data_IF_226887694692
#
_entry.id   IF_226887694692
#
_cell.length_a   1.000
_cell.length_b   1.000
_cell.length_c   1.000
_cell.angle_alpha   90.00
_cell.angle_beta   90.00
_cell.angle_gamma   90.00
#
_symmetry.space_group_name_H-M   'P 1'
#
loop_
_entity.id
_entity.type
_entity.pdbx_description
1 polymer ?
#
# COMPACT_ATOMS: atom_id res chain seq x y z
N UNK A 1 -4.37 -4.83 6.03
CA UNK A 1 -3.24 -3.87 4.86
C UNK A 1 -2.05 -3.58 5.86
N UNK A 2 -1.03 -4.01 5.48
CA UNK A 2 0.23 -3.21 6.25
C UNK A 2 0.13 -1.90 6.69
N UNK A 3 0.69 -1.63 7.54
CA UNK A 3 1.85 -0.21 7.88
C UNK A 3 2.30 -0.19 7.04
N UNK A 4 2.30 1.41 6.85
CA UNK A 4 3.77 1.84 6.05
C UNK A 4 5.06 1.73 7.07
N UNK A 5 5.95 1.33 6.59
CA UNK A 5 7.33 1.39 7.11
C UNK A 5 8.36 2.33 6.88
N UNK A 6 9.40 2.62 7.36
CA UNK A 6 10.68 3.86 7.26
C UNK A 6 10.87 3.14 6.30
N UNK A 7 11.14 2.33 5.62
CA UNK A 7 11.95 1.86 4.48
C UNK A 7 11.31 1.97 3.07
N UNK A 8 10.09 1.92 3.37
CA UNK A 8 8.87 1.43 2.02
C UNK A 8 9.43 3.09 1.25
N UNK A 9 9.76 3.00 -0.19
CA UNK A 9 9.29 3.53 -1.13
C UNK A 9 8.55 4.47 -1.55
N UNK A 10 8.00 5.70 -0.98
CA UNK A 10 6.55 5.78 -1.38
C UNK A 10 6.07 6.21 -2.60
N UNK A 11 5.73 5.72 -3.72
CA UNK A 11 5.16 5.97 -4.85
C UNK A 11 3.93 7.36 -4.92
N UNK A 12 2.93 7.10 -4.02
CA UNK A 12 1.97 8.12 -4.37
C UNK A 12 1.82 7.98 -3.22
N UNK A 13 0.75 9.28 -2.27
CA UNK A 13 0.50 9.46 -1.59
C UNK A 13 -1.24 9.89 -1.39
N UNK A 14 -2.12 9.07 -1.27
CA UNK A 14 -3.59 9.42 -0.79
C UNK A 14 -3.91 10.15 0.48
N UNK A 15 -3.90 11.07 1.03
CA UNK A 15 -4.38 11.85 2.11
C UNK A 15 -6.02 11.71 2.44
N UNK A 16 -6.34 11.53 1.47
CA UNK A 16 -7.99 11.78 1.48
C UNK A 16 -8.44 10.28 2.25
N UNK A 17 -7.40 9.16 1.89
CA UNK A 17 -7.65 7.68 2.04
C UNK A 17 -7.13 7.23 3.60
N UNK A 18 -5.72 8.34 3.66
CA UNK A 18 -4.58 7.82 4.66
C UNK A 18 -4.10 6.91 4.21
N UNK A 19 -3.75 6.48 3.14
CA UNK A 19 -2.91 5.41 2.52
C UNK A 19 -1.69 6.27 1.88
N UNK A 20 -0.63 5.82 1.42
CA UNK A 20 0.25 5.76 0.73
C UNK A 20 1.03 4.10 -0.15
N UNK A 21 0.82 4.70 -1.27
CA UNK A 21 1.23 3.30 -2.25
C UNK A 21 2.64 3.17 -2.18
N UNK A 22 3.26 1.99 -1.95
CA UNK A 22 4.42 2.02 -1.80
C UNK A 22 5.30 1.16 -3.43
N UNK A 23 6.50 1.51 -3.71
CA UNK A 23 6.80 0.93 -4.33
C UNK A 23 7.69 -0.47 -4.06
N UNK A 24 7.21 -1.91 -4.96
CA UNK A 24 7.84 -3.00 -4.24
C UNK A 24 9.17 -3.24 -5.24
N UNK A 25 9.94 -4.30 -4.67
CA UNK A 25 11.23 -4.46 -5.39
C UNK A 25 10.66 -5.52 -6.48
N UNK A 26 11.46 -4.84 -7.86
CA UNK A 26 10.96 -5.50 -9.15
C UNK A 26 10.85 -7.05 -8.75
N UNK A 27 9.85 -7.70 -9.03
CA UNK A 27 9.98 -9.41 -9.06
C UNK A 27 10.38 -9.73 -10.09
N UNK A 28 11.01 -10.90 -10.05
CA UNK A 28 12.56 -11.44 -10.61
C UNK A 28 11.34 -12.96 -11.29
N UNK A 29 10.57 -13.42 -10.70
CA UNK A 29 9.80 -14.00 -11.33
C UNK A 29 8.89 -14.04 -12.17
N UNK A 30 8.42 -12.51 -12.61
CA UNK A 30 7.71 -11.70 -13.43
C UNK A 30 8.40 -11.02 -14.50
N UNK A 31 9.52 -11.43 -14.21
CA UNK A 31 10.67 -10.71 -15.46
C UNK A 31 10.92 -9.31 -14.87
N UNK A 32 10.70 -8.92 -13.51
CA UNK A 32 11.14 -8.01 -13.10
C UNK A 32 10.65 -6.65 -13.27
N UNK A 33 8.98 -7.03 -13.42
CA UNK A 33 7.47 -6.46 -13.36
C UNK A 33 7.53 -5.26 -11.58
N UNK A 34 7.92 -4.31 -11.79
CA UNK A 34 7.32 -3.43 -10.30
C UNK A 34 6.41 -3.00 -10.12
N UNK A 35 5.93 -3.59 -9.09
CA UNK A 35 4.75 -3.49 -8.79
C UNK A 35 4.61 -2.17 -7.38
N UNK A 36 3.10 -1.40 -7.29
CA UNK A 36 2.91 -0.87 -5.87
C UNK A 36 1.87 -1.64 -5.29
N UNK A 37 1.85 -1.26 -3.91
CA UNK A 37 1.38 -1.71 -2.97
C UNK A 37 0.63 -0.70 -1.84
N UNK A 38 -0.70 -0.71 -1.20
CA UNK A 38 -1.33 0.36 -0.68
C UNK A 38 -0.38 -0.14 0.60
N UNK A 39 -0.03 0.88 1.47
CA UNK A 39 -0.34 0.91 3.30
C UNK A 39 -0.84 2.00 3.77
N UNK A 40 -0.76 1.48 4.78
CA UNK A 40 -1.59 2.46 5.63
C UNK A 40 -0.68 3.59 6.28
N UNK A 41 -1.10 4.91 6.14
CA UNK A 41 -0.17 6.31 7.10
C UNK A 41 -0.87 6.52 7.93
N UNK A 42 -2.04 6.54 7.96
CA UNK A 42 -2.63 7.24 9.27
C UNK A 42 -3.70 6.66 9.77
N UNK A 43 -4.12 5.85 10.35
CA UNK A 43 -4.98 5.33 10.98
C UNK A 43 -6.65 5.58 11.16
N UNK A 44 -6.83 7.19 11.45
CA UNK A 44 -7.28 8.22 11.98
C UNK A 44 -7.96 8.59 10.57
N UNK A 45 -7.25 8.41 9.57
CA UNK A 45 -8.16 9.12 8.07
C UNK A 45 -8.46 7.63 7.22
N UNK A 46 -8.01 6.49 7.87
CA UNK A 46 -8.34 5.73 6.90
C UNK A 46 -9.97 5.52 6.74
N UNK A 47 -10.48 6.03 5.88
CA UNK A 47 -11.82 5.77 5.51
C UNK A 47 -12.02 4.84 5.12
N UNK A 48 -11.53 3.28 5.94
CA UNK A 48 -11.85 2.00 5.03
C UNK A 48 -13.24 2.16 4.61
N UNK A 49 -13.06 1.45 3.22
CA UNK A 49 -14.26 1.05 2.71
C UNK A 49 -14.15 0.11 3.33
N UNK A 50 -15.25 -0.39 4.83
CA UNK A 50 -15.30 -1.77 4.85
C UNK A 50 -16.03 -2.68 4.19
N UNK A 51 -15.36 -2.81 3.00
CA UNK A 51 -15.63 -4.35 1.97
C UNK A 51 -14.45 -4.50 1.23
N UNK A 52 -13.56 -5.71 1.03
CA UNK A 52 -12.99 -6.18 0.40
C UNK A 52 -11.93 -6.78 0.87
N UNK A 53 -11.16 -8.25 1.16
CA UNK A 53 -9.89 -8.79 2.08
C UNK A 53 -10.12 -9.06 3.05
N UNK A 54 -11.09 -9.32 3.53
CA UNK A 54 -10.95 -10.71 4.94
C UNK A 54 -11.98 -11.69 4.22
N UNK A 55 -10.86 -12.87 4.04
CA UNK A 55 -11.39 -14.07 3.43
C UNK A 55 -12.02 -14.64 2.35
N UNK A 56 -11.77 -15.59 2.08
CA UNK A 56 -12.06 -16.93 0.81
C UNK A 56 -13.62 -16.46 0.13
#
# INVERSE_FOLDING_TARGET
MKKLQPGDEIAKIDKEQGIAWILLPPDPNLGGFQGISPRIMDEGKFTAPKKRSEEE
#
